data_IF_737373222585
#
_entry.id   IF_737373222585
#
_cell.length_a   1.000
_cell.length_b   1.000
_cell.length_c   1.000
_cell.angle_alpha   90.00
_cell.angle_beta   90.00
_cell.angle_gamma   90.00
#
_symmetry.space_group_name_H-M   'P 1'
#
loop_
_entity.id
_entity.type
_entity.pdbx_description
1 polymer ?
#
# COMPACT_ATOMS: atom_id res chain seq x y z
N UNK A 1 -11.43 11.08 3.13
CA UNK A 1 -11.10 10.16 2.09
C UNK A 1 -9.42 9.88 2.04
N UNK A 2 -9.57 8.62 1.13
CA UNK A 2 -8.04 8.55 0.55
C UNK A 2 -7.46 9.21 -0.83
N UNK A 3 -6.25 9.95 -0.63
CA UNK A 3 -5.76 10.77 -1.59
C UNK A 3 -5.26 10.19 -3.04
N UNK A 4 -4.27 9.08 -2.23
CA UNK A 4 -3.58 8.32 -3.18
C UNK A 4 -3.58 7.11 -2.51
N UNK A 5 -3.49 5.96 -3.28
CA UNK A 5 -2.73 4.42 -2.73
C UNK A 5 -1.83 4.69 -3.94
N UNK A 6 -0.67 4.16 -3.42
CA UNK A 6 1.21 3.74 -4.09
C UNK A 6 1.23 2.31 -3.76
N UNK A 7 2.18 1.79 -4.56
CA UNK A 7 2.65 0.44 -4.45
C UNK A 7 4.18 1.33 -4.81
N UNK A 8 5.38 0.72 -3.86
CA UNK A 8 6.83 1.30 -4.26
C UNK A 8 7.48 0.06 -4.46
N UNK A 9 8.64 -0.18 -4.94
CA UNK A 9 9.71 -1.36 -4.44
C UNK A 9 10.40 -1.06 -3.26
N UNK A 10 11.47 -1.77 -2.91
CA UNK A 10 12.07 -1.07 -1.76
C UNK A 10 13.04 -0.19 -2.45
N UNK A 11 13.17 0.12 -3.54
CA UNK A 11 14.40 1.17 -4.00
C UNK A 11 13.51 2.21 -4.47
N UNK A 12 12.59 2.37 -3.52
CA UNK A 12 11.64 3.65 -4.23
C UNK A 12 11.32 3.60 -5.45
N UNK A 13 11.23 3.16 -6.45
CA UNK A 13 10.20 3.14 -7.73
C UNK A 13 8.97 2.90 -7.67
N UNK A 14 8.08 3.74 -7.87
CA UNK A 14 6.99 3.62 -8.14
C UNK A 14 6.33 2.75 -9.03
N UNK A 15 5.94 1.49 -8.51
CA UNK A 15 5.36 0.62 -9.36
C UNK A 15 3.66 0.35 -9.66
N UNK A 16 2.92 1.17 -8.95
CA UNK A 16 1.82 1.68 -9.05
C UNK A 16 1.17 2.62 -8.63
N UNK A 17 0.59 3.71 -9.03
CA UNK A 17 -0.27 4.42 -7.96
C UNK A 17 -1.17 4.50 -8.83
N UNK A 18 -2.69 5.28 -7.81
CA UNK A 18 -3.97 5.70 -7.71
C UNK A 18 -3.79 6.80 -6.99
N UNK A 19 -5.35 7.53 -7.98
CA UNK A 19 -4.81 8.95 -7.15
C UNK A 19 -6.38 9.45 -7.32
N UNK A 20 -6.97 9.20 -6.14
CA UNK A 20 -8.21 9.67 -6.24
C UNK A 20 -8.84 11.10 -5.79
N UNK A 21 -8.21 11.86 -5.23
CA UNK A 21 -8.32 13.29 -4.95
C UNK A 21 -6.69 13.93 -4.66
N UNK A 22 -6.11 14.76 -5.85
CA UNK A 22 -5.46 15.84 -5.42
C UNK A 22 -5.69 17.15 -6.57
N UNK A 23 -5.71 18.20 -6.39
CA UNK A 23 -5.63 19.39 -7.13
C UNK A 23 -4.82 19.81 -7.83
N UNK A 24 -3.89 18.75 -8.11
CA UNK A 24 -2.41 19.41 -8.38
C UNK A 24 -2.04 18.93 -10.19
N UNK A 25 -1.51 19.79 -10.87
CA UNK A 25 -0.57 19.78 -12.17
C UNK A 25 0.12 18.29 -12.26
N UNK A 26 0.05 17.96 -12.99
CA UNK A 26 0.80 16.41 -14.05
C UNK A 26 1.90 16.35 -13.06
N UNK A 27 3.11 17.19 -13.34
CA UNK A 27 4.21 17.22 -13.12
C UNK A 27 4.47 17.15 -11.66
N UNK A 28 3.77 18.09 -10.62
CA UNK A 28 4.12 18.32 -9.00
C UNK A 28 3.44 16.95 -8.41
N UNK A 29 2.33 16.59 -9.13
CA UNK A 29 2.27 15.13 -8.31
C UNK A 29 3.22 14.09 -8.49
N UNK A 30 4.17 13.98 -9.97
CA UNK A 30 5.09 12.66 -9.67
C UNK A 30 6.36 13.46 -8.69
N UNK A 31 6.41 14.36 -8.44
CA UNK A 31 7.47 14.58 -6.96
C UNK A 31 6.74 14.74 -6.12
N UNK A 32 5.61 14.70 -5.84
CA UNK A 32 5.04 14.53 -4.38
C UNK A 32 5.15 12.77 -3.84
N UNK A 33 4.71 12.42 -5.10
CA UNK A 33 4.38 10.79 -5.13
C UNK A 33 5.68 9.90 -4.56
N UNK A 34 6.76 10.44 -5.31
CA UNK A 34 8.39 10.12 -5.07
C UNK A 34 8.75 10.73 -3.49
N UNK A 35 8.15 11.57 -3.31
CA UNK A 35 8.50 12.36 -1.56
C UNK A 35 7.94 11.73 -1.12
N UNK A 36 6.78 10.88 -0.96
CA UNK A 36 5.97 10.27 -0.25
C UNK A 36 6.74 9.26 -0.04
N UNK A 37 7.14 8.24 -0.71
CA UNK A 37 7.84 7.10 -1.48
C UNK A 37 9.04 6.69 -0.80
N UNK A 38 9.96 8.27 -0.92
CA UNK A 38 10.88 8.16 -0.10
C UNK A 38 11.19 8.53 1.65
N UNK A 39 10.32 9.49 2.00
CA UNK A 39 9.47 9.06 3.44
C UNK A 39 9.27 8.10 4.08
N UNK A 40 8.73 7.24 3.20
CA UNK A 40 8.21 5.53 3.92
C UNK A 40 9.37 5.31 3.85
N UNK A 41 9.94 4.89 2.83
CA UNK A 41 11.44 4.17 2.63
C UNK A 41 12.61 4.36 3.88
N UNK A 42 12.58 5.53 4.46
CA UNK A 42 13.54 6.32 5.58
C UNK A 42 13.13 5.11 6.57
N UNK A 43 11.23 5.33 6.95
CA UNK A 43 10.49 4.95 8.13
C UNK A 43 11.27 3.53 8.30
N UNK A 44 10.93 2.34 7.05
CA UNK A 44 11.19 1.39 6.59
C UNK A 44 12.54 1.13 7.12
N UNK A 45 13.16 1.72 6.92
CA UNK A 45 14.87 1.35 6.74
C UNK A 45 15.01 1.69 8.55
N UNK A 46 14.86 2.72 9.21
CA UNK A 46 14.45 2.70 10.80
C UNK A 46 13.98 1.67 11.18
N UNK A 47 12.72 1.25 11.27
CA UNK A 47 12.14 0.46 11.95
C UNK A 47 13.00 -1.15 11.28
N UNK A 48 13.17 -1.43 10.94
CA UNK A 48 14.19 -2.63 10.12
C UNK A 48 15.52 -2.75 10.43
N UNK A 49 16.15 -1.49 10.85
CA UNK A 49 17.72 -1.44 11.44
C UNK A 49 17.62 -1.62 12.94
N UNK A 50 16.49 -0.65 13.40
CA UNK A 50 16.04 -1.68 15.38
C UNK A 50 15.31 -2.50 15.71
N UNK A 51 15.25 -3.05 14.56
CA UNK A 51 13.81 -4.34 14.56
C UNK A 51 15.15 -5.79 14.50
N UNK A 52 16.07 -5.48 13.72
CA UNK A 52 16.93 -6.40 13.36
C UNK A 52 18.24 -6.72 14.79
N UNK A 53 18.51 -5.83 15.46
CA UNK A 53 18.97 -5.80 16.93
C UNK A 53 18.56 -6.74 17.51
N UNK A 54 17.14 -7.19 17.51
CA UNK A 54 16.73 -7.56 18.50
C UNK A 54 15.88 -9.34 17.96
N UNK A 55 16.79 -9.95 16.67
CA UNK A 55 16.54 -11.30 15.98
C UNK A 55 17.15 -12.17 16.09
N UNK A 56 17.66 -13.02 17.32
CA UNK A 56 18.14 -14.33 18.04
C UNK A 56 17.93 -14.89 17.21
N UNK A 57 18.13 -15.86 15.83
CA UNK A 57 17.65 -17.42 15.24
C UNK A 57 16.69 -17.69 15.69
N UNK A 58 15.40 -18.37 14.84
CA UNK A 58 15.47 -19.53 14.58
C UNK A 58 14.73 -20.21 12.84
N UNK A 59 15.13 -20.83 12.12
CA UNK A 59 15.15 -21.65 10.81
C UNK A 59 15.05 -20.60 10.22
N UNK A 60 15.78 -21.13 9.19
CA UNK A 60 16.06 -21.49 7.62
C UNK A 60 14.52 -21.91 6.64
N UNK A 61 14.36 -21.14 5.63
CA UNK A 61 14.24 -21.58 4.36
C UNK A 61 13.31 -20.13 3.93
N UNK A 62 13.92 -19.53 2.93
CA UNK A 62 13.59 -18.09 2.36
C UNK A 62 13.92 -16.63 3.25
N UNK A 63 14.93 -15.92 2.62
CA UNK A 63 15.04 -14.71 2.87
C UNK A 63 14.01 -13.93 3.65
N UNK A 64 13.41 -14.19 5.39
CA UNK A 64 12.27 -13.43 5.66
C UNK A 64 11.78 -12.46 5.08
N UNK A 65 10.93 -11.89 4.44
CA UNK A 65 9.89 -10.93 4.24
C UNK A 65 10.10 -9.93 5.46
N UNK A 66 10.43 -9.17 5.30
CA UNK A 66 10.54 -8.01 6.73
C UNK A 66 9.66 -7.10 6.63
N UNK A 67 8.17 -8.02 7.06
CA UNK A 67 7.33 -7.14 7.23
C UNK A 67 7.09 -5.88 8.55
N UNK A 68 6.63 -4.88 7.99
CA UNK A 68 7.25 -3.94 8.82
C UNK A 68 5.96 -2.55 8.31
N UNK A 69 5.11 -1.86 9.17
CA UNK A 69 4.15 -1.00 9.00
C UNK A 69 4.20 -0.11 10.12
N UNK A 70 3.65 1.18 9.18
CA UNK A 70 3.73 2.51 10.29
C UNK A 70 2.64 3.78 9.69
N UNK A 71 2.26 4.29 10.78
CA UNK A 71 1.55 5.36 10.89
C UNK A 71 2.13 6.60 11.05
N UNK A 72 2.09 7.85 10.27
CA UNK A 72 2.80 9.06 10.26
C UNK A 72 2.20 9.83 9.84
N UNK A 73 2.33 11.05 10.17
CA UNK A 73 1.70 12.59 9.09
C UNK A 73 2.84 12.99 8.65
N UNK A 74 2.55 13.46 7.17
CA UNK A 74 3.36 14.11 6.29
C UNK A 74 2.84 15.38 5.95
N UNK A 75 3.55 16.13 6.07
CA UNK A 75 3.33 17.76 5.36
C UNK A 75 3.27 17.67 4.42
N UNK A 76 2.20 18.26 3.38
CA UNK A 76 1.85 17.96 2.17
C UNK A 76 1.08 19.30 1.59
N UNK A 77 2.51 20.01 0.63
CA UNK A 77 1.53 21.37 0.30
C UNK A 77 1.19 22.34 2.54
N UNK A 78 0.35 22.80 2.86
CA UNK A 78 -0.64 23.80 3.87
C UNK A 78 -0.91 22.78 4.79
N UNK A 79 -0.94 21.08 4.91
CA UNK A 79 -1.82 20.43 5.50
C UNK A 79 -1.26 19.29 6.50
N UNK A 80 -1.19 18.77 6.86
CA UNK A 80 -0.96 17.24 7.53
C UNK A 80 -1.41 16.47 6.51
N UNK A 81 -1.25 15.19 6.48
CA UNK A 81 -2.13 13.74 5.74
C UNK A 81 -1.33 13.09 6.59
N UNK A 82 -1.90 11.84 7.34
CA UNK A 82 -1.87 11.13 7.45
C UNK A 82 -1.52 9.96 6.59
N UNK A 83 -0.50 9.33 6.95
CA UNK A 83 0.41 8.23 5.77
C UNK A 83 -0.14 6.86 6.72
N UNK A 84 -0.07 5.85 6.13
CA UNK A 84 -0.64 4.18 6.43
C UNK A 84 0.26 4.03 5.67
N UNK A 85 0.91 2.87 5.68
CA UNK A 85 1.87 2.28 5.16
C UNK A 85 2.31 0.67 5.61
N UNK A 86 2.62 -0.55 4.69
CA UNK A 86 2.89 -1.60 5.33
C UNK A 86 3.95 -2.08 4.01
N UNK A 87 4.82 -2.60 4.54
CA UNK A 87 5.87 -3.46 3.83
C UNK A 87 5.57 -4.89 3.46
N UNK A 88 5.28 -5.57 2.50
CA UNK A 88 5.20 -6.45 2.36
C UNK A 88 5.78 -7.39 0.83
N UNK A 89 6.82 -8.68 0.84
CA UNK A 89 7.13 -9.37 -0.24
C UNK A 89 8.07 -8.36 -1.11
N UNK A 90 8.90 -7.33 -0.84
CA UNK A 90 10.06 -6.46 -1.09
C UNK A 90 9.28 -5.00 -1.68
N UNK A 91 8.01 -4.88 -1.64
CA UNK A 91 7.43 -3.64 -2.09
C UNK A 91 7.03 -3.04 -0.43
N UNK A 92 6.78 -1.98 -1.40
CA UNK A 92 5.71 -0.79 0.42
C UNK A 92 4.41 -0.21 -0.18
N UNK A 93 3.92 -0.43 0.72
CA UNK A 93 1.97 -0.41 0.12
C UNK A 93 1.66 0.79 0.99
N UNK A 94 0.87 1.98 0.06
CA UNK A 94 1.11 3.32 1.04
C UNK A 94 -0.12 4.08 0.85
N UNK A 95 -1.30 4.19 1.62
CA UNK A 95 -1.98 4.93 1.79
C UNK A 95 -1.97 6.49 2.42
N UNK A 96 -2.30 7.49 1.43
CA UNK A 96 -2.27 8.90 1.51
C UNK A 96 -3.51 9.32 2.32
N UNK A 97 -3.84 9.76 3.39
CA UNK A 97 -5.31 9.74 3.84
C UNK A 97 -5.49 11.37 4.04
N UNK A 98 -6.81 11.72 4.19
CA UNK A 98 -7.02 12.87 4.59
C UNK A 98 -7.14 13.09 6.50
N UNK A 99 -6.79 14.19 6.55
CA UNK A 99 -6.74 13.78 8.59
C UNK A 99 -8.33 13.71 9.62
N UNK A 100 -9.18 13.95 8.56
CA UNK A 100 -10.97 13.46 9.22
C UNK A 100 -10.81 11.50 9.03
N UNK A 101 -9.96 10.77 7.94
CA UNK A 101 -9.99 9.85 8.22
C UNK A 101 -9.66 8.68 9.29
N UNK A 102 -10.52 7.75 9.68
CA UNK A 102 -9.81 6.64 10.60
C UNK A 102 -8.62 5.83 9.98
N UNK A 103 -7.70 6.20 11.27
CA UNK A 103 -6.26 5.77 10.36
C UNK A 103 -6.19 4.15 10.65
N UNK A 104 -6.85 3.83 11.98
CA UNK A 104 -7.02 2.62 11.96
C UNK A 104 -7.71 1.27 10.74
N UNK A 105 -9.19 2.00 10.42
CA UNK A 105 -10.02 1.54 9.47
C UNK A 105 -9.13 1.54 7.99
N UNK A 106 -8.08 2.48 7.49
CA UNK A 106 -7.23 2.55 6.58
C UNK A 106 -6.13 1.67 6.47
N UNK A 107 -5.18 1.40 8.10
CA UNK A 107 -4.80 0.31 7.83
C UNK A 107 -5.16 -0.94 8.32
N UNK A 108 -6.35 -1.16 8.35
CA UNK A 108 -7.03 -2.68 8.28
C UNK A 108 -7.37 -2.61 6.70
N UNK A 109 -7.57 -1.91 6.03
CA UNK A 109 -8.34 -1.75 4.63
C UNK A 109 -6.75 -2.22 3.84
N UNK A 110 -5.73 -1.75 3.80
CA UNK A 110 -4.63 -1.58 3.36
C UNK A 110 -4.16 -3.33 3.53
N UNK A 111 -3.95 -3.23 4.51
CA UNK A 111 -3.91 -4.88 5.15
C UNK A 111 -4.65 -6.09 4.14
N UNK A 112 -5.93 -6.04 4.37
CA UNK A 112 -7.17 -6.51 3.04
C UNK A 112 -6.34 -6.52 1.89
N UNK A 113 -6.45 -5.55 1.36
CA UNK A 113 -5.79 -5.39 -0.09
C UNK A 113 -4.71 -5.92 -0.41
N UNK A 114 -3.63 -5.86 0.15
CA UNK A 114 -2.16 -6.56 0.18
C UNK A 114 -2.57 -8.07 0.28
N UNK A 115 -3.51 -9.09 1.19
CA UNK A 115 -3.50 -9.79 1.29
C UNK A 115 -4.52 -10.14 -0.19
N UNK A 116 -5.63 -9.54 -0.72
CA UNK A 116 -6.27 -9.83 -1.79
C UNK A 116 -5.32 -9.82 -3.15
N UNK A 117 -4.32 -8.48 -3.32
CA UNK A 117 -3.29 -8.52 -4.17
C UNK A 117 -2.40 -10.08 -4.30
N UNK A 118 -2.13 -10.44 -2.82
CA UNK A 118 -1.68 -11.49 -3.09
C UNK A 118 -1.72 -12.81 -3.71
N UNK A 119 -2.98 -12.71 -3.42
CA UNK A 119 -3.94 -14.04 -3.48
C UNK A 119 -4.35 -13.70 -5.20
N UNK A 120 -4.36 -12.87 -5.65
CA UNK A 120 -4.80 -13.11 -7.58
C UNK A 120 -3.58 -12.65 -8.32
N UNK A 121 -2.25 -12.23 -7.63
CA UNK A 121 -0.78 -11.74 -8.40
C UNK A 121 -0.08 -12.68 -7.55
N UNK A 122 0.06 -14.31 -7.19
CA UNK A 122 0.73 -14.60 -6.34
C UNK A 122 2.29 -14.38 -6.92
N UNK A 123 2.88 -14.25 -8.04
CA UNK A 123 4.26 -14.13 -8.55
C UNK A 123 4.74 -13.25 -7.91
N UNK A 124 4.08 -11.99 -7.76
CA UNK A 124 4.56 -10.85 -7.08
C UNK A 124 5.74 -11.09 -5.78
N UNK A 125 5.41 -11.53 -5.47
CA UNK A 125 6.41 -12.35 -4.38
C UNK A 125 7.78 -12.28 -4.87
N UNK A 126 8.20 -12.88 -6.38
CA UNK A 126 9.18 -13.56 -6.86
C UNK A 126 9.43 -12.68 -7.85
N UNK A 127 8.80 -11.42 -8.40
CA UNK A 127 9.31 -10.64 -8.84
C UNK A 127 7.98 -9.51 -9.26
N UNK A 128 8.74 -8.37 -8.79
CA UNK A 128 8.09 -6.82 -8.61
C UNK A 128 7.34 -6.16 -9.88
N UNK A 129 7.85 -6.65 -11.01
CA UNK A 129 7.74 -6.33 -12.58
C UNK A 129 5.99 -6.77 -12.54
N UNK A 130 5.46 -8.17 -11.86
CA UNK A 130 4.05 -8.56 -12.21
C UNK A 130 3.34 -7.63 -12.27
N UNK A 131 3.45 -6.78 -10.88
CA UNK A 131 2.43 -5.32 -11.06
C UNK A 131 2.44 -4.17 -11.96
N UNK A 132 3.74 -3.99 -12.61
CA UNK A 132 3.61 -3.36 -13.86
C UNK A 132 2.44 -4.02 -15.25
N UNK A 133 2.97 -5.33 -15.08
CA UNK A 133 2.18 -6.24 -16.11
C UNK A 133 0.96 -6.34 -16.26
N UNK A 134 0.15 -6.19 -14.43
CA UNK A 134 -1.00 -6.63 -14.36
C UNK A 134 -1.51 -5.29 -13.52
N UNK A 135 -1.25 -4.20 -13.97
CA UNK A 135 -1.79 -2.85 -13.47
C UNK A 135 -3.09 -2.83 -13.46
N UNK A 136 -3.96 -3.14 -14.27
CA UNK A 136 -5.20 -3.13 -14.85
C UNK A 136 -6.62 -3.94 -13.55
N UNK A 137 -5.48 -5.55 -12.99
CA UNK A 137 -5.53 -6.26 -11.75
C UNK A 137 -5.93 -5.26 -10.60
N UNK A 138 -4.16 -4.99 -9.94
CA UNK A 138 -4.19 -3.90 -9.21
C UNK A 138 -5.20 -2.84 -9.13
N UNK A 139 -5.60 -2.06 -10.41
CA UNK A 139 -6.21 -1.27 -10.07
C UNK A 139 -7.68 -1.46 -10.11
N UNK A 140 -8.47 -2.45 -10.51
CA UNK A 140 -9.51 -3.44 -10.17
C UNK A 140 -9.92 -3.82 -8.81
N UNK A 141 -8.99 -4.43 -8.20
CA UNK A 141 -8.58 -4.29 -6.67
C UNK A 141 -8.51 -2.92 -5.48
N UNK A 142 -7.85 -2.06 -6.77
CA UNK A 142 -7.71 -1.20 -5.35
C UNK A 142 -9.49 -0.60 -5.42
N UNK A 143 -9.35 0.23 -6.67
CA UNK A 143 -11.05 0.71 -6.89
C UNK A 143 -12.08 -0.41 -5.80
N UNK A 144 -11.93 -1.61 -5.96
CA UNK A 144 -13.35 -2.09 -5.16
C UNK A 144 -13.11 -1.62 -3.63
N UNK A 145 -11.82 -2.03 -3.11
CA UNK A 145 -11.76 -1.67 -2.09
C UNK A 145 -11.85 -0.37 -1.42
N UNK A 146 -11.44 0.77 -2.43
CA UNK A 146 -11.35 2.24 -2.20
C UNK A 146 -12.00 2.68 -3.63
N UNK A 147 -13.36 2.73 -3.43
CA UNK A 147 -14.49 3.30 -4.69
C UNK A 147 -13.99 4.77 -4.59
N UNK A 148 -13.43 5.44 -5.62
CA UNK A 148 -13.29 6.60 -5.50
C UNK A 148 -12.75 7.16 -4.04
N UNK A 149 -11.71 6.42 -3.74
CA UNK A 149 -10.86 7.25 -2.20
C UNK A 149 -11.76 6.71 -1.02
N UNK A 150 -13.06 6.27 -1.13
CA UNK A 150 -13.57 6.07 0.29
C UNK A 150 -12.78 4.36 1.13
N UNK A 151 -12.82 4.97 2.23
CA UNK A 151 -13.00 3.89 3.27
C UNK A 151 -13.91 2.81 3.44
N UNK A 152 -14.21 1.93 3.25
CA UNK A 152 -15.38 1.26 3.36
C UNK A 152 -14.85 0.05 4.62
N UNK A 153 -15.84 -0.10 5.51
CA UNK A 153 -16.03 -0.27 6.94
C UNK A 153 -16.53 -1.78 6.37
N UNK A 154 -15.69 -2.81 6.09
CA UNK A 154 -15.77 -4.31 5.89
C UNK A 154 -15.72 -5.07 7.32
N UNK A 155 -16.84 -5.66 7.56
CA UNK A 155 -16.86 -7.03 8.35
C UNK A 155 -15.99 -8.32 7.04
N UNK A 156 -16.06 -9.34 7.81
CA UNK A 156 -15.56 -10.68 7.35
C UNK A 156 -16.38 -10.98 6.12
N UNK A 157 -18.01 -11.08 6.43
CA UNK A 157 -18.80 -11.34 5.37
C UNK A 157 -18.35 -10.68 3.85
N UNK A 158 -18.75 -8.98 4.21
CA UNK A 158 -18.15 -7.76 3.23
C UNK A 158 -17.16 -8.21 2.37
N UNK A 159 -15.95 -8.08 3.05
CA UNK A 159 -15.06 -8.99 2.55
C UNK A 159 -14.82 -10.01 1.57
N UNK A 160 -15.57 -11.27 2.19
CA UNK A 160 -15.54 -11.92 1.02
C UNK A 160 -16.63 -12.22 0.02
N UNK A 161 -17.26 -11.35 0.19
CA UNK A 161 -18.76 -10.94 -1.00
C UNK A 161 -17.49 -9.67 -2.09
N UNK A 162 -16.56 -8.92 -1.60
CA UNK A 162 -16.33 -8.24 -2.81
C UNK A 162 -15.07 -9.61 -3.01
N UNK A 163 -14.20 -10.04 -2.66
CA UNK A 163 -13.34 -10.87 -3.33
C UNK A 163 -14.11 -11.40 -4.25
N UNK A 164 -15.26 -12.47 -4.22
CA UNK A 164 -16.32 -12.81 -5.29
C UNK A 164 -16.18 -11.95 -6.54
N UNK A 165 -16.66 -10.90 -6.17
CA UNK A 165 -16.82 -9.72 -7.46
C UNK A 165 -15.74 -9.43 -8.49
N UNK A 166 -14.73 -9.44 -7.56
CA UNK A 166 -13.16 -9.42 -7.93
C UNK A 166 -12.78 -10.61 -8.80
N UNK A 167 -13.35 -11.64 -8.57
CA UNK A 167 -13.13 -13.08 -9.41
C UNK A 167 -14.12 -13.05 -9.88
N UNK A 168 -15.13 -12.61 -10.48
CA UNK A 168 -15.86 -12.27 -10.95
C UNK A 168 -15.88 -11.72 -12.49
N UNK A 169 -14.93 -10.95 -11.80
CA UNK A 169 -14.72 -9.43 -12.72
C UNK A 169 -13.41 -10.12 -13.82
N UNK A 170 -12.33 -11.04 -13.06
CA UNK A 170 -11.18 -11.38 -13.43
C UNK A 170 -11.73 -12.68 -14.89
N UNK A 171 -12.51 -13.34 -14.67
CA UNK A 171 -12.95 -14.22 -15.56
C UNK A 171 -13.40 -13.61 -16.86
#
# INVERSE_FOLDING_TARGET
MVNSFVISDLNSQVLYSSVFNFVDDAGSREELLNSIVQRVKKEFDFNTSVSSSNRMDFSDSSALDIESKGIFNLKIQDSHKPVVWHSYCGCLFILVCENTENRILAASTLFFLIRTLRDFLPKMTSNSSELVFKADVVSLIANTFLPNGQLLFMNNQANQQLIKEIQKALR
#
